data_IF_578434036255
#
_entry.id   IF_578434036255
#
_cell.length_a   1.000
_cell.length_b   1.000
_cell.length_c   1.000
_cell.angle_alpha   90.00
_cell.angle_beta   90.00
_cell.angle_gamma   90.00
#
_symmetry.space_group_name_H-M   'P 1'
#
loop_
_entity.id
_entity.type
_entity.pdbx_description
1 polymer ?
#
# COMPACT_ATOMS: atom_id res chain seq x y z
N UNK A 1 -23.44 23.95 42.06
CA UNK A 1 -24.45 23.18 40.88
C UNK A 1 -24.08 23.10 39.62
N UNK A 2 -22.70 22.88 39.48
CA UNK A 2 -22.40 22.33 38.02
C UNK A 2 -22.15 21.15 37.97
N UNK A 3 -21.79 20.22 39.09
CA UNK A 3 -21.95 18.97 39.23
C UNK A 3 -23.05 18.04 38.57
N UNK A 4 -24.23 18.65 39.05
CA UNK A 4 -25.37 17.68 38.50
C UNK A 4 -25.73 17.66 37.29
N UNK A 5 -25.28 18.55 36.55
CA UNK A 5 -25.32 19.00 34.93
C UNK A 5 -24.43 17.98 34.37
N UNK A 6 -23.32 17.73 34.92
CA UNK A 6 -22.12 16.38 34.17
C UNK A 6 -22.97 15.24 34.69
N UNK A 7 -23.23 14.94 35.59
CA UNK A 7 -24.03 13.37 35.79
C UNK A 7 -25.07 13.22 35.00
N UNK A 8 -25.84 14.00 34.72
CA UNK A 8 -26.88 13.83 34.19
C UNK A 8 -26.73 13.57 32.31
N UNK A 9 -25.62 14.45 31.96
CA UNK A 9 -25.40 14.72 30.44
C UNK A 9 -24.63 13.08 30.64
N UNK A 10 -23.82 12.40 31.26
CA UNK A 10 -23.39 11.24 31.19
C UNK A 10 -24.26 10.15 31.20
N UNK A 11 -25.39 10.18 31.87
CA UNK A 11 -26.41 9.52 32.25
C UNK A 11 -26.83 9.37 30.90
N UNK A 12 -27.56 10.32 30.06
CA UNK A 12 -28.10 10.60 28.60
C UNK A 12 -27.19 9.94 27.57
N UNK A 13 -25.70 9.79 27.84
CA UNK A 13 -25.05 9.49 26.65
C UNK A 13 -25.17 7.76 26.85
N UNK A 14 -24.84 7.34 27.60
CA UNK A 14 -24.56 5.73 28.70
C UNK A 14 -26.55 5.37 28.00
N UNK A 15 -27.68 5.78 27.87
CA UNK A 15 -28.72 5.16 27.37
C UNK A 15 -28.56 5.31 26.09
N UNK A 16 -27.82 6.58 25.32
CA UNK A 16 -27.82 6.33 23.96
C UNK A 16 -27.16 5.36 22.96
N UNK A 17 -25.65 4.97 23.92
CA UNK A 17 -25.03 3.87 23.32
C UNK A 17 -25.94 2.10 23.19
N UNK A 18 -26.59 2.26 24.58
CA UNK A 18 -27.86 1.04 24.56
C UNK A 18 -28.69 0.88 23.88
N UNK A 19 -29.17 1.99 22.78
CA UNK A 19 -30.18 1.61 21.54
C UNK A 19 -29.41 1.41 20.50
N UNK A 20 -27.93 1.09 19.75
CA UNK A 20 -27.61 0.44 19.04
C UNK A 20 -27.29 -0.63 18.96
N UNK A 21 -27.44 -1.33 20.01
CA UNK A 21 -27.74 -3.17 19.93
C UNK A 21 -28.71 -3.75 20.16
N UNK A 22 -29.92 -3.66 19.49
CA UNK A 22 -30.75 -4.22 19.52
C UNK A 22 -31.32 -3.88 18.01
N UNK A 23 -30.79 -4.87 16.82
CA UNK A 23 -31.59 -5.50 15.61
C UNK A 23 -30.71 -6.30 15.49
N UNK A 24 -31.39 -7.86 15.65
CA UNK A 24 -31.27 -8.98 15.86
C UNK A 24 -32.47 -9.79 15.61
N UNK A 25 -32.95 -10.36 14.75
CA UNK A 25 -33.57 -11.55 13.78
C UNK A 25 -33.54 -10.93 12.35
N UNK A 26 -33.06 -12.28 11.23
CA UNK A 26 -33.30 -13.63 11.64
C UNK A 26 -34.60 -14.31 10.86
N UNK A 27 -34.39 -14.65 9.93
CA UNK A 27 -34.75 -15.77 9.27
C UNK A 27 -34.26 -15.73 7.90
N UNK A 28 -33.75 -16.37 6.52
CA UNK A 28 -33.53 -17.51 6.06
C UNK A 28 -34.59 -18.50 5.45
N UNK A 29 -34.36 -18.56 4.31
CA UNK A 29 -34.97 -20.04 3.74
C UNK A 29 -33.66 -20.48 2.94
N UNK A 30 -33.77 -21.98 2.56
CA UNK A 30 -32.14 -22.34 1.72
C UNK A 30 -32.66 -23.62 0.90
N UNK A 31 -31.73 -23.53 -0.25
CA UNK A 31 -31.72 -24.62 -0.84
C UNK A 31 -30.96 -24.69 -1.98
N UNK A 32 -29.12 -24.94 -1.60
CA UNK A 32 -29.22 -26.10 -2.23
C UNK A 32 -28.94 -26.43 -3.76
N UNK A 33 -27.61 -26.71 -4.16
CA UNK A 33 -27.04 -27.48 -4.87
C UNK A 33 -25.26 -27.68 -4.64
N UNK A 34 -25.18 -28.98 -4.26
CA UNK A 34 -23.95 -29.43 -3.92
C UNK A 34 -23.02 -29.07 -5.00
N UNK A 35 -21.42 -29.43 -4.49
CA UNK A 35 -20.12 -29.74 -5.00
C UNK A 35 -20.00 -28.91 -6.50
N UNK A 36 -18.28 -28.35 -7.23
CA UNK A 36 -17.59 -29.12 -6.64
C UNK A 36 -16.47 -28.34 -7.57
N UNK A 37 -14.79 -28.87 -7.24
CA UNK A 37 -13.81 -28.07 -7.19
C UNK A 37 -13.24 -27.84 -8.68
N UNK A 38 -12.39 -26.77 -8.87
CA UNK A 38 -11.31 -26.69 -9.74
C UNK A 38 -11.86 -25.47 -10.71
N UNK A 39 -10.92 -24.66 -10.62
CA UNK A 39 -10.17 -24.21 -11.78
C UNK A 39 -10.59 -23.48 -13.35
N UNK A 40 -9.75 -22.52 -13.34
CA UNK A 40 -10.29 -21.87 -14.57
C UNK A 40 -11.45 -22.00 -15.56
N UNK A 41 -11.69 -20.42 -15.60
CA UNK A 41 -11.86 -20.11 -17.47
C UNK A 41 -12.22 -18.67 -17.55
N UNK A 42 -11.65 -17.78 -18.09
CA UNK A 42 -12.31 -16.65 -18.59
C UNK A 42 -13.93 -16.47 -19.07
N UNK A 43 -14.58 -15.65 -18.69
CA UNK A 43 -15.42 -14.37 -19.00
C UNK A 43 -15.75 -13.41 -18.33
N UNK A 44 -16.04 -12.19 -18.43
CA UNK A 44 -16.74 -11.39 -19.84
C UNK A 44 -16.46 -10.12 -20.17
N UNK A 45 -15.33 -9.42 -20.43
CA UNK A 45 -15.42 -8.43 -20.85
C UNK A 45 -16.02 -8.21 -22.57
N UNK A 46 -17.51 -8.02 -22.12
CA UNK A 46 -18.27 -7.52 -23.44
C UNK A 46 -17.69 -6.92 -24.37
N UNK A 47 -17.05 -7.25 -25.12
CA UNK A 47 -16.42 -6.28 -26.30
C UNK A 47 -17.73 -5.91 -26.99
N UNK A 48 -18.01 -4.59 -26.60
CA UNK A 48 -19.07 -4.00 -27.65
C UNK A 48 -17.67 -3.34 -28.74
N UNK A 49 -17.92 -3.62 -29.80
CA UNK A 49 -17.50 -3.32 -31.00
C UNK A 49 -18.31 -1.82 -31.38
N UNK A 50 -17.25 -0.58 -30.85
CA UNK A 50 -17.00 0.83 -31.39
C UNK A 50 -15.79 0.67 -32.07
N UNK A 51 -16.09 0.30 -33.34
CA UNK A 51 -14.90 0.74 -34.45
C UNK A 51 -14.66 1.98 -34.95
N UNK A 52 -13.69 2.78 -34.05
CA UNK A 52 -13.70 3.96 -34.43
C UNK A 52 -12.43 4.06 -34.35
N UNK A 53 -11.14 4.09 -35.80
CA UNK A 53 -10.61 3.98 -36.53
C UNK A 53 -10.23 5.58 -36.45
N UNK A 54 -10.10 6.01 -35.16
CA UNK A 54 -8.96 7.54 -34.95
C UNK A 54 -8.06 6.80 -34.59
N UNK A 55 -6.67 7.11 -35.25
CA UNK A 55 -5.09 7.13 -35.02
C UNK A 55 -5.40 7.59 -33.86
N UNK A 56 -5.12 6.97 -32.54
CA UNK A 56 -5.05 7.68 -31.26
C UNK A 56 -3.94 8.07 -31.01
N UNK A 57 -3.49 9.36 -31.23
CA UNK A 57 -2.41 9.82 -30.70
C UNK A 57 -2.13 9.54 -29.09
N UNK A 58 -1.26 8.86 -28.76
CA UNK A 58 -0.76 7.95 -27.49
C UNK A 58 -0.67 9.25 -26.74
N UNK A 59 -1.30 9.72 -25.72
CA UNK A 59 -1.05 10.58 -24.90
C UNK A 59 0.23 11.23 -24.48
N UNK A 60 1.02 12.34 -24.72
CA UNK A 60 2.71 12.09 -24.85
C UNK A 60 3.05 11.33 -23.27
N UNK A 61 2.13 11.41 -21.83
CA UNK A 61 2.59 10.77 -20.79
C UNK A 61 2.58 9.53 -20.65
N UNK A 62 1.78 9.03 -21.80
CA UNK A 62 1.63 7.23 -21.44
C UNK A 62 2.93 6.70 -21.30
N UNK A 63 3.72 7.07 -22.16
CA UNK A 63 5.51 6.28 -22.10
C UNK A 63 6.14 6.40 -21.16
N UNK A 64 5.93 7.57 -20.81
CA UNK A 64 6.41 8.00 -19.64
C UNK A 64 5.69 7.34 -17.63
N UNK A 65 4.55 7.41 -18.09
CA UNK A 65 3.47 6.57 -17.45
C UNK A 65 4.07 4.69 -17.25
N UNK A 66 4.02 4.30 -18.32
CA UNK A 66 4.79 3.11 -18.51
C UNK A 66 5.98 2.70 -17.40
N UNK A 67 6.88 3.57 -18.30
CA UNK A 67 8.52 3.85 -17.30
C UNK A 67 8.40 3.49 -15.81
N UNK A 68 7.43 4.83 -15.63
CA UNK A 68 7.27 4.93 -14.03
C UNK A 68 6.44 3.76 -13.49
N UNK A 69 5.76 3.06 -14.44
CA UNK A 69 5.05 1.72 -13.95
C UNK A 69 5.82 0.73 -13.34
N UNK A 70 7.29 0.53 -14.37
CA UNK A 70 7.83 -0.43 -14.57
C UNK A 70 9.05 0.01 -13.11
N UNK A 71 9.58 1.12 -12.87
CA UNK A 71 10.34 1.26 -11.69
C UNK A 71 9.64 0.89 -10.68
N UNK A 72 8.60 1.52 -10.42
CA UNK A 72 7.56 1.39 -9.42
C UNK A 72 7.40 -0.37 -8.91
N UNK A 73 7.39 -1.39 -9.93
CA UNK A 73 7.48 -2.77 -9.83
C UNK A 73 8.93 -3.35 -9.35
N UNK A 74 9.86 -2.63 -10.23
CA UNK A 74 11.09 -2.71 -9.31
C UNK A 74 11.43 -2.10 -7.82
N UNK A 75 10.74 -1.39 -7.63
CA UNK A 75 10.87 -1.10 -5.92
C UNK A 75 11.61 0.35 -5.79
N UNK A 76 11.95 0.64 -7.34
CA UNK A 76 12.67 2.38 -7.55
C UNK A 76 11.32 3.24 -7.24
N UNK A 77 11.15 3.53 -6.27
CA UNK A 77 9.90 4.36 -5.54
C UNK A 77 10.21 6.03 -5.65
N UNK A 78 11.42 6.11 -5.46
CA UNK A 78 11.76 7.38 -5.91
C UNK A 78 11.95 7.90 -6.98
N UNK A 79 12.55 6.91 -8.14
CA UNK A 79 12.35 7.35 -9.34
C UNK A 79 10.90 6.97 -10.71
N UNK A 80 10.38 6.47 -9.81
CA UNK A 80 9.11 6.11 -9.99
C UNK A 80 8.13 7.21 -9.98
N UNK A 81 8.04 8.02 -8.72
CA UNK A 81 7.71 9.16 -8.50
C UNK A 81 8.40 10.87 -9.13
N UNK A 82 9.16 10.66 -9.24
CA UNK A 82 9.92 11.74 -10.36
C UNK A 82 8.95 11.68 -11.86
N UNK A 83 8.95 10.26 -12.52
CA UNK A 83 8.29 9.98 -13.92
C UNK A 83 6.64 10.39 -13.30
N UNK A 84 6.23 9.68 -12.37
CA UNK A 84 4.82 10.13 -12.16
C UNK A 84 4.16 11.36 -11.97
N UNK A 85 5.24 12.26 -11.38
CA UNK A 85 4.91 13.57 -11.33
C UNK A 85 4.95 14.12 -12.58
N UNK A 86 5.95 14.13 -13.37
CA UNK A 86 5.75 14.55 -14.73
C UNK A 86 4.76 13.88 -15.48
N UNK A 87 4.19 13.40 -15.34
CA UNK A 87 2.54 12.78 -15.89
C UNK A 87 1.68 13.87 -15.28
N UNK A 88 1.78 14.13 -14.05
CA UNK A 88 0.36 15.34 -13.75
C UNK A 88 1.15 16.22 -13.88
N UNK A 89 2.24 16.83 -14.91
CA UNK A 89 2.22 18.38 -15.31
C UNK A 89 1.42 18.30 -16.24
N UNK A 90 1.48 17.03 -17.51
CA UNK A 90 0.69 16.85 -18.38
C UNK A 90 -0.72 16.82 -18.22
N UNK A 91 -1.15 15.76 -17.59
CA UNK A 91 -2.34 15.28 -16.84
C UNK A 91 -2.60 15.32 -15.56
N UNK A 92 -2.69 16.69 -15.10
CA UNK A 92 -3.10 16.67 -13.58
C UNK A 92 -4.17 16.00 -12.86
N UNK A 93 -5.37 15.01 -13.72
CA UNK A 93 -6.25 14.61 -13.68
C UNK A 93 -5.78 13.03 -13.60
N UNK A 94 -4.85 13.07 -14.02
CA UNK A 94 -4.21 11.27 -14.30
C UNK A 94 -4.53 10.50 -12.49
N UNK A 95 -5.64 9.74 -12.41
CA UNK A 95 -5.70 9.23 -11.33
C UNK A 95 -4.99 8.20 -11.27
N UNK A 96 -4.10 7.39 -11.79
CA UNK A 96 -3.06 5.88 -11.48
C UNK A 96 -1.96 6.82 -10.98
N UNK A 97 -1.24 7.80 -11.82
CA UNK A 97 -0.32 8.41 -11.26
C UNK A 97 -0.52 9.35 -9.33
N UNK A 98 -1.57 9.72 -9.33
CA UNK A 98 -2.11 10.05 -8.04
C UNK A 98 -1.69 9.05 -7.02
N UNK A 99 -2.44 8.00 -7.51
CA UNK A 99 -2.39 6.95 -6.22
C UNK A 99 -1.53 5.80 -6.52
N UNK A 100 -0.77 6.06 -7.47
CA UNK A 100 1.10 5.17 -7.57
C UNK A 100 1.92 6.20 -6.52
N UNK A 101 1.67 7.60 -6.27
CA UNK A 101 2.57 8.26 -5.87
C UNK A 101 2.06 8.57 -4.47
N UNK A 102 1.32 8.39 -3.92
CA UNK A 102 0.63 7.87 -2.34
C UNK A 102 0.92 6.85 -1.93
N UNK A 103 0.77 5.64 -2.62
CA UNK A 103 1.27 4.27 -2.77
C UNK A 103 2.88 4.36 -2.11
N UNK A 104 3.53 5.36 -3.18
CA UNK A 104 4.49 4.88 -2.85
C UNK A 104 5.42 5.65 -1.99
N UNK A 105 4.57 6.65 -1.09
CA UNK A 105 4.92 7.69 -0.24
C UNK A 105 4.58 6.49 1.42
N UNK A 106 3.82 5.86 1.33
CA UNK A 106 3.29 4.84 2.43
C UNK A 106 4.57 3.71 2.48
N UNK A 107 4.50 3.45 1.10
CA UNK A 107 6.09 2.17 1.16
C UNK A 107 7.28 3.00 2.00
N UNK A 108 8.05 3.88 1.34
CA UNK A 108 9.09 4.96 1.65
C UNK A 108 9.19 5.32 3.16
N UNK A 109 7.78 5.91 3.72
CA UNK A 109 7.11 6.29 4.74
C UNK A 109 7.83 4.91 5.99
N UNK A 110 6.94 3.66 5.61
CA UNK A 110 7.20 2.46 6.34
C UNK A 110 8.98 1.92 6.21
N UNK A 111 9.26 2.05 5.17
CA UNK A 111 10.92 1.62 5.08
C UNK A 111 11.54 2.81 6.51
N UNK A 112 11.43 4.08 6.28
CA UNK A 112 12.11 4.89 6.96
C UNK A 112 11.77 4.60 8.53
N UNK A 113 10.70 4.40 9.09
CA UNK A 113 10.61 4.02 10.33
C UNK A 113 11.30 2.45 10.95
N UNK A 114 11.32 1.63 9.51
CA UNK A 114 12.13 0.60 10.04
C UNK A 114 13.54 0.85 9.95
N UNK A 115 14.00 2.09 9.11
CA UNK A 115 15.00 2.31 9.42
C UNK A 115 16.04 3.56 10.73
N UNK A 116 14.72 4.19 10.91
CA UNK A 116 15.03 5.10 12.38
C UNK A 116 14.74 4.03 13.66
N UNK A 117 13.66 2.68 13.39
CA UNK A 117 14.02 2.07 14.52
C UNK A 117 15.66 1.16 14.99
N UNK A 118 16.27 0.71 13.51
CA UNK A 118 17.60 0.53 13.63
C UNK A 118 18.36 1.19 13.83
N UNK A 119 18.30 2.67 13.32
CA UNK A 119 19.20 3.53 13.99
C UNK A 119 19.59 3.71 15.58
N UNK A 120 17.86 3.64 16.18
CA UNK A 120 17.95 3.01 17.63
C UNK A 120 18.44 2.14 18.80
N UNK A 121 18.32 1.18 17.96
CA UNK A 121 19.09 -0.06 18.38
C UNK A 121 20.46 0.00 18.28
N UNK A 122 20.88 0.75 17.17
CA UNK A 122 22.63 0.83 17.07
C UNK A 122 23.06 1.64 18.50
N UNK A 123 22.42 2.50 18.27
CA UNK A 123 23.13 3.77 19.87
C UNK A 123 22.39 2.35 20.83
N UNK A 124 21.13 1.93 21.24
CA UNK A 124 20.97 0.63 22.21
C UNK A 124 22.36 -0.89 22.42
N UNK A 125 23.17 -1.07 21.38
CA UNK A 125 23.91 -1.59 21.12
C UNK A 125 23.04 -2.99 20.48
N UNK A 126 22.26 -3.02 20.49
CA UNK A 126 21.27 -4.39 20.23
C UNK A 126 21.52 -4.50 18.66
N UNK A 127 22.42 -5.06 17.74
CA UNK A 127 23.42 -4.69 16.50
C UNK A 127 22.16 -6.06 16.20
N UNK A 128 21.67 -7.34 16.49
CA UNK A 128 21.30 -8.21 15.84
C UNK A 128 19.50 -7.68 15.72
N UNK A 129 18.77 -7.10 16.48
CA UNK A 129 17.71 -6.76 16.05
C UNK A 129 17.40 -5.46 15.09
N UNK A 130 18.26 -4.38 15.34
CA UNK A 130 19.37 -3.04 14.61
C UNK A 130 18.90 -3.88 12.95
N UNK A 131 19.78 -5.16 13.08
CA UNK A 131 19.56 -5.32 10.92
C UNK A 131 18.41 -6.21 10.94
N UNK A 132 17.47 -6.91 11.85
CA UNK A 132 16.26 -7.12 11.62
C UNK A 132 15.33 -5.91 11.05
N UNK A 133 15.65 -4.86 11.51
CA UNK A 133 14.72 -3.68 11.09
C UNK A 133 15.41 -3.22 10.13
N UNK A 134 16.72 -3.06 9.38
CA UNK A 134 17.34 -3.32 8.08
C UNK A 134 16.93 -3.51 7.14
N UNK A 135 17.04 -4.79 7.09
CA UNK A 135 15.81 -5.92 6.56
C UNK A 135 14.58 -5.57 5.98
N UNK A 136 13.78 -5.41 7.17
CA UNK A 136 11.99 -5.14 7.11
C UNK A 136 12.26 -3.40 6.00
N UNK A 137 13.09 -2.95 6.24
CA UNK A 137 13.24 -1.32 5.43
C UNK A 137 13.20 -2.20 4.00
N UNK A 138 14.20 -3.02 4.06
CA UNK A 138 14.57 -3.16 2.18
C UNK A 138 13.80 -3.70 1.83
N UNK A 139 12.73 -5.05 2.39
CA UNK A 139 12.18 -5.76 1.93
C UNK A 139 11.10 -5.01 1.72
N UNK A 140 10.20 -3.77 2.23
CA UNK A 140 9.03 -2.72 1.97
C UNK A 140 9.67 -2.10 0.69
N UNK A 141 10.90 -1.39 0.78
CA UNK A 141 11.56 -0.14 -0.26
C UNK A 141 12.84 -0.94 -0.67
N UNK A 142 13.01 -1.71 -1.55
CA UNK A 142 14.25 -2.68 -2.32
C UNK A 142 15.38 -2.24 -2.79
N UNK A 143 14.84 -0.18 -2.76
CA UNK A 143 16.09 0.48 -3.29
C UNK A 143 16.49 1.70 -1.95
N UNK A 144 16.05 1.54 -1.12
CA UNK A 144 16.27 2.27 0.12
C UNK A 144 17.64 2.29 0.04
N UNK A 145 18.10 3.23 -0.53
CA UNK A 145 19.52 3.61 -0.52
C UNK A 145 19.99 3.62 1.04
N UNK A 146 19.82 4.19 2.26
CA UNK A 146 20.43 4.68 3.32
C UNK A 146 20.49 3.00 3.93
N UNK A 147 19.51 2.04 3.93
CA UNK A 147 19.33 0.88 4.61
C UNK A 147 20.53 -0.16 3.73
N UNK A 148 20.48 0.30 2.61
CA UNK A 148 21.50 -1.11 1.64
C UNK A 148 23.20 -0.37 2.42
N UNK A 149 23.28 0.55 2.05
CA UNK A 149 24.70 1.63 2.42
C UNK A 149 24.95 0.58 3.62
N UNK A 150 23.72 1.03 4.51
CA UNK A 150 24.50 0.23 6.25
C UNK A 150 24.59 -1.40 6.21
N UNK A 151 23.33 -2.19 5.05
CA UNK A 151 23.72 -3.45 4.98
C UNK A 151 25.02 -3.49 4.36
N UNK A 152 25.47 -3.32 3.45
CA UNK A 152 26.81 -3.18 2.76
C UNK A 152 28.04 -2.98 3.79
N UNK A 153 27.79 -1.84 4.76
CA UNK A 153 28.76 -1.66 5.50
C UNK A 153 29.15 -2.87 6.96
N UNK A 154 28.21 -3.70 6.59
CA UNK A 154 28.11 -4.73 7.84
C UNK A 154 28.37 -5.75 6.94
N UNK A 155 28.46 -5.76 5.52
CA UNK A 155 28.85 -7.15 4.88
C UNK A 155 27.61 -7.97 4.58
N UNK A 156 26.27 -7.63 4.44
CA UNK A 156 24.97 -8.65 4.34
C UNK A 156 24.03 -8.67 3.31
N UNK A 157 24.89 -7.67 2.02
CA UNK A 157 23.76 -7.76 1.44
C UNK A 157 24.09 -9.37 0.29
N UNK A 158 25.10 -10.06 0.56
CA UNK A 158 25.12 -10.99 0.12
C UNK A 158 24.00 -12.11 0.19
N UNK A 159 23.80 -12.04 1.98
CA UNK A 159 22.41 -12.78 1.86
C UNK A 159 21.31 -12.63 1.71
N UNK A 160 20.78 -11.38 1.75
CA UNK A 160 19.66 -11.02 0.68
C UNK A 160 19.28 -11.53 -0.49
N UNK A 161 20.11 -11.84 -1.22
CA UNK A 161 20.29 -12.23 -2.59
C UNK A 161 19.94 -13.72 -2.64
N UNK A 162 20.00 -14.67 -1.83
CA UNK A 162 20.36 -16.00 -1.55
C UNK A 162 18.96 -16.75 -1.34
N UNK A 163 17.98 -15.87 -0.71
CA UNK A 163 16.30 -16.22 -0.39
C UNK A 163 15.40 -15.80 -1.32
N UNK A 164 16.00 -15.44 -2.79
CA UNK A 164 15.09 -15.25 -3.59
C UNK A 164 14.91 -15.81 -4.46
N UNK A 165 15.79 -17.00 -4.60
CA UNK A 165 16.11 -17.92 -5.39
C UNK A 165 14.99 -20.05 -5.21
#
# INVERSE_FOLDING_TARGET
>A
MKFRKILDVCILILFLVSFLFSTGCAKKEQANILKEATETDETTIKKSTIEENTEEETPQWKEILDEATKLYEEGDFGEAKKLLKEVLKMDPDNKVSKEMIEKANDFIMQAIEHFNNATKLFYEKKMDEAIDELKKAIDIYPKYKEALDILEELGLLDELNIENE
#
